data_IF_754933618462
#
_entry.id   IF_754933618462
#
_cell.length_a   1.000
_cell.length_b   1.000
_cell.length_c   1.000
_cell.angle_alpha   90.00
_cell.angle_beta   90.00
_cell.angle_gamma   90.00
#
_symmetry.space_group_name_H-M   'P 1'
#
loop_
_entity.id
_entity.type
_entity.pdbx_description
1 polymer ?
#
# COMPACT_ATOMS: atom_id res chain seq x y z
N UNK A 1 -38.59 13.45 27.51
CA UNK A 1 -38.19 12.54 28.30
C UNK A 1 -36.73 12.61 28.49
N UNK A 2 -36.13 12.95 29.34
CA UNK A 2 -34.36 12.91 29.77
C UNK A 2 -34.35 11.61 30.95
N UNK A 3 -33.58 10.76 30.47
CA UNK A 3 -33.58 9.46 31.00
C UNK A 3 -32.23 9.82 31.24
N UNK A 4 -32.00 10.53 32.78
CA UNK A 4 -31.19 11.12 33.56
C UNK A 4 -30.40 10.93 34.60
N UNK A 5 -30.11 9.05 34.87
CA UNK A 5 -29.99 8.54 35.87
C UNK A 5 -29.13 7.40 35.07
N UNK A 6 -27.87 6.87 35.06
CA UNK A 6 -27.18 6.02 34.61
C UNK A 6 -26.30 5.73 35.91
N UNK A 7 -26.60 4.98 37.37
CA UNK A 7 -25.90 5.91 38.22
C UNK A 7 -24.28 4.61 38.22
N UNK A 8 -23.61 3.94 37.15
CA UNK A 8 -22.87 3.67 36.35
C UNK A 8 -21.82 5.02 36.20
N UNK A 9 -22.62 5.86 35.25
CA UNK A 9 -21.44 6.93 34.98
C UNK A 9 -21.75 8.05 36.02
N UNK A 10 -22.17 8.18 37.03
CA UNK A 10 -22.02 9.13 38.23
C UNK A 10 -20.54 8.94 38.93
N UNK A 11 -20.66 7.23 39.29
CA UNK A 11 -19.48 6.63 40.21
C UNK A 11 -18.01 7.11 39.30
N UNK A 12 -17.85 6.88 38.74
CA UNK A 12 -16.79 7.03 37.81
C UNK A 12 -16.12 8.66 37.30
N UNK A 13 -16.95 9.84 37.64
CA UNK A 13 -17.04 10.96 37.87
C UNK A 13 -16.67 11.37 38.85
N UNK A 14 -17.01 11.12 40.08
CA UNK A 14 -16.69 11.50 41.49
C UNK A 14 -15.01 10.89 42.45
N UNK A 15 -14.96 9.59 41.91
CA UNK A 15 -13.40 9.27 42.11
C UNK A 15 -12.20 9.70 41.16
N UNK A 16 -12.30 10.73 40.09
CA UNK A 16 -11.55 11.59 39.66
C UNK A 16 -11.37 12.63 39.93
N UNK A 17 -11.50 13.15 40.99
CA UNK A 17 -11.26 14.93 40.97
C UNK A 17 -10.83 15.51 42.54
N UNK A 18 -10.77 14.71 43.21
CA UNK A 18 -9.87 15.01 44.82
C UNK A 18 -8.83 14.94 45.23
N UNK A 19 -7.54 15.11 44.11
CA UNK A 19 -6.23 14.87 44.27
C UNK A 19 -5.59 15.87 43.90
N UNK A 20 -5.14 17.02 45.18
CA UNK A 20 -4.57 18.24 44.56
C UNK A 20 -3.63 18.18 43.63
N UNK A 21 -2.69 17.03 43.38
CA UNK A 21 -1.48 16.85 42.18
C UNK A 21 -1.88 16.00 41.24
N UNK A 22 -3.39 15.65 40.91
CA UNK A 22 -3.50 15.11 39.73
C UNK A 22 -3.39 15.58 38.43
N UNK A 23 -1.95 15.49 38.17
CA UNK A 23 -0.91 15.91 36.93
C UNK A 23 -2.31 14.74 35.70
N UNK A 24 -3.38 16.24 34.65
CA UNK A 24 -4.34 15.24 34.41
C UNK A 24 -3.95 13.98 33.30
N UNK A 25 -4.01 12.85 33.46
CA UNK A 25 -3.31 12.36 32.54
C UNK A 25 -3.24 12.25 31.11
N UNK A 26 -3.24 12.83 30.21
CA UNK A 26 -3.20 12.80 29.41
C UNK A 26 -3.54 11.70 28.84
N UNK A 27 -4.76 11.26 28.45
CA UNK A 27 -5.04 9.60 27.93
C UNK A 27 -4.55 9.64 26.32
N UNK A 28 -3.53 8.91 25.98
CA UNK A 28 -3.54 8.69 24.45
C UNK A 28 -4.71 8.29 23.53
N UNK A 29 -5.30 9.12 22.66
CA UNK A 29 -6.47 8.86 21.79
C UNK A 29 -5.93 7.75 21.31
N UNK A 30 -6.59 6.52 21.04
CA UNK A 30 -6.42 5.22 20.35
C UNK A 30 -6.30 5.09 18.88
N UNK A 31 -7.13 5.98 18.21
CA UNK A 31 -7.28 6.05 17.15
C UNK A 31 -5.66 6.39 16.10
N UNK A 32 -5.01 7.55 17.17
CA UNK A 32 -3.54 8.07 17.07
C UNK A 32 -2.83 6.72 17.23
N UNK A 33 -2.90 6.41 17.90
CA UNK A 33 -1.62 4.93 17.78
C UNK A 33 -1.91 4.09 16.56
N UNK A 34 -3.34 3.97 16.13
CA UNK A 34 -3.64 3.17 15.24
C UNK A 34 -2.56 3.41 13.63
N UNK A 35 -2.99 4.89 13.74
CA UNK A 35 -2.43 5.93 12.93
C UNK A 35 -0.80 5.51 13.17
N UNK A 36 -0.31 5.78 13.45
CA UNK A 36 1.37 5.69 14.05
C UNK A 36 1.62 4.37 13.65
N UNK A 37 1.07 3.31 14.23
CA UNK A 37 1.66 1.91 14.07
C UNK A 37 1.00 1.37 12.24
N UNK A 38 0.39 1.86 11.89
CA UNK A 38 -0.28 1.77 10.32
C UNK A 38 0.84 2.76 9.48
N UNK A 39 1.00 3.72 9.81
CA UNK A 39 2.05 4.98 8.94
C UNK A 39 3.64 3.94 9.05
N UNK A 40 3.92 3.29 10.55
CA UNK A 40 5.07 2.91 10.80
C UNK A 40 5.24 1.40 9.42
N UNK A 41 4.32 1.29 9.82
CA UNK A 41 4.35 -0.37 8.85
C UNK A 41 4.06 -0.42 7.46
N UNK A 42 3.71 0.65 6.82
CA UNK A 42 3.03 1.30 5.23
C UNK A 42 5.07 1.66 5.01
N UNK A 43 5.62 2.24 5.92
CA UNK A 43 6.89 2.82 5.89
C UNK A 43 8.02 1.85 5.24
N UNK A 44 7.81 0.50 6.35
CA UNK A 44 8.93 -0.17 6.47
C UNK A 44 8.21 -1.18 5.25
N UNK A 45 7.24 -1.61 5.13
CA UNK A 45 6.91 -2.60 3.45
C UNK A 45 6.85 -1.80 2.33
N UNK A 46 6.61 0.08 2.57
CA UNK A 46 7.32 0.80 0.97
C UNK A 46 8.55 0.68 0.76
N UNK A 47 9.46 0.59 2.02
CA UNK A 47 11.08 0.81 1.69
C UNK A 47 11.45 -0.59 1.33
N UNK A 48 10.42 -2.03 2.00
CA UNK A 48 11.45 -3.25 1.31
C UNK A 48 10.79 -3.13 -0.14
N UNK A 49 9.63 -2.65 0.02
CA UNK A 49 8.82 -2.93 -1.79
C UNK A 49 9.49 -2.49 -2.85
N UNK A 50 10.01 -1.03 -2.31
CA UNK A 50 11.20 0.14 -3.42
C UNK A 50 12.60 -0.67 -3.17
N UNK A 51 12.96 -1.21 -3.07
CA UNK A 51 14.07 -2.12 -2.58
C UNK A 51 13.78 -3.68 -3.53
N UNK A 52 12.76 -3.96 -3.01
CA UNK A 52 12.75 -4.93 -4.19
C UNK A 52 12.20 -5.33 -5.65
N UNK A 53 11.45 -4.04 -5.64
CA UNK A 53 11.75 -3.16 -7.07
C UNK A 53 12.52 -2.90 -7.70
N UNK A 54 13.81 -2.50 -7.00
CA UNK A 54 14.84 -2.14 -7.71
C UNK A 54 15.77 -3.61 -7.89
N UNK A 55 15.71 -4.54 -7.52
CA UNK A 55 16.73 -5.79 -7.13
C UNK A 55 15.50 -6.60 -8.32
N UNK A 56 14.29 -6.39 -8.76
CA UNK A 56 13.20 -7.03 -9.74
C UNK A 56 13.99 -6.42 -10.76
N UNK A 57 13.96 -4.98 -11.45
CA UNK A 57 14.73 -3.88 -12.38
C UNK A 57 15.77 -4.54 -12.74
N UNK A 58 16.67 -4.80 -11.80
CA UNK A 58 18.01 -4.98 -12.19
C UNK A 58 18.45 -6.42 -12.39
N UNK A 59 17.82 -7.37 -11.90
CA UNK A 59 18.15 -9.10 -11.91
C UNK A 59 16.49 -9.56 -12.38
N UNK A 60 15.33 -8.79 -12.36
CA UNK A 60 14.47 -9.45 -12.60
C UNK A 60 14.69 -10.94 -14.26
N UNK A 61 15.16 -10.37 -14.87
CA UNK A 61 15.28 -10.78 -16.54
C UNK A 61 16.47 -11.94 -16.35
N UNK A 62 17.75 -11.97 -15.60
CA UNK A 62 18.41 -12.77 -15.25
C UNK A 62 17.74 -14.13 -14.52
N UNK A 63 17.08 -14.06 -13.33
CA UNK A 63 15.89 -14.81 -12.46
C UNK A 63 14.89 -15.37 -13.79
N UNK A 64 14.60 -14.51 -14.43
CA UNK A 64 13.56 -15.56 -15.00
C UNK A 64 14.57 -16.40 -16.23
N UNK A 65 15.29 -15.74 -16.87
CA UNK A 65 15.93 -16.84 -17.65
C UNK A 65 16.16 -17.99 -17.14
N UNK A 66 16.98 -17.94 -15.50
CA UNK A 66 17.85 -18.74 -15.08
C UNK A 66 16.92 -20.28 -14.72
N UNK A 67 15.38 -19.69 -14.27
CA UNK A 67 14.24 -20.65 -13.94
C UNK A 67 13.86 -21.48 -15.52
N UNK A 68 13.87 -20.53 -16.74
CA UNK A 68 12.96 -21.54 -17.80
C UNK A 68 14.01 -22.33 -18.75
N UNK A 69 15.50 -22.26 -18.17
CA UNK A 69 16.26 -23.52 -19.02
C UNK A 69 15.57 -25.19 -18.81
N UNK A 70 15.24 -25.72 -20.02
CA UNK A 70 14.91 -27.25 -19.69
C UNK A 70 13.39 -27.35 -20.29
N UNK A 71 12.31 -26.56 -20.71
CA UNK A 71 11.22 -26.74 -20.80
C UNK A 71 10.81 -27.21 -22.33
N UNK A 72 10.17 -27.77 -22.90
CA UNK A 72 9.50 -27.98 -24.27
C UNK A 72 9.50 -27.04 -25.05
N UNK A 73 8.88 -26.09 -24.58
CA UNK A 73 8.18 -24.59 -24.89
C UNK A 73 9.22 -23.95 -25.06
N UNK A 74 10.31 -23.60 -25.40
CA UNK A 74 11.29 -22.93 -24.66
C UNK A 74 11.35 -21.87 -25.62
N UNK A 75 10.74 -22.13 -26.77
CA UNK A 75 10.82 -20.45 -28.26
C UNK A 75 9.62 -19.83 -28.16
N UNK A 76 8.45 -20.48 -28.26
CA UNK A 76 7.32 -19.64 -27.56
C UNK A 76 6.89 -18.90 -26.68
N UNK A 77 7.88 -19.49 -25.38
CA UNK A 77 7.96 -18.78 -24.22
C UNK A 77 9.24 -17.99 -23.94
N UNK A 78 9.98 -18.16 -24.60
CA UNK A 78 11.05 -16.92 -24.82
C UNK A 78 10.82 -15.72 -26.02
N UNK A 79 9.67 -15.93 -26.97
CA UNK A 79 9.12 -14.94 -27.66
C UNK A 79 8.23 -13.93 -27.07
N UNK A 80 7.05 -14.89 -25.82
CA UNK A 80 6.55 -14.27 -25.61
C UNK A 80 7.33 -13.35 -23.99
N UNK A 81 8.41 -13.52 -23.19
CA UNK A 81 8.68 -13.01 -22.53
C UNK A 81 9.57 -11.95 -22.84
N UNK A 82 9.75 -11.96 -24.31
CA UNK A 82 10.72 -11.26 -25.34
C UNK A 82 9.59 -9.68 -25.40
N UNK A 83 8.27 -10.00 -25.51
CA UNK A 83 6.89 -9.43 -25.85
C UNK A 83 7.09 -8.14 -24.66
N UNK A 84 6.64 -9.33 -23.40
CA UNK A 84 6.45 -9.06 -22.58
C UNK A 84 7.27 -7.56 -21.38
N UNK A 85 8.72 -8.11 -22.40
CA UNK A 85 9.56 -7.43 -21.89
C UNK A 85 9.87 -6.27 -22.06
N UNK A 86 9.56 -6.21 -23.68
CA UNK A 86 9.35 -4.91 -24.26
C UNK A 86 8.14 -3.81 -23.76
N UNK A 87 7.22 -4.39 -23.69
CA UNK A 87 6.08 -3.81 -22.63
C UNK A 87 6.95 -2.92 -21.56
N UNK A 88 7.36 -3.86 -20.81
CA UNK A 88 8.04 -3.46 -19.21
C UNK A 88 8.96 -2.28 -19.65
N UNK A 89 9.94 -2.27 -20.56
CA UNK A 89 11.00 -1.33 -20.91
C UNK A 89 9.96 -0.30 -21.40
N UNK A 90 9.29 -0.23 -22.25
CA UNK A 90 8.36 0.80 -22.10
C UNK A 90 7.88 1.68 -21.24
N UNK A 91 7.30 1.23 -19.64
CA UNK A 91 6.80 1.27 -18.87
C UNK A 91 8.22 1.68 -17.86
N UNK A 92 9.40 1.34 -17.91
CA UNK A 92 10.27 1.65 -17.30
C UNK A 92 11.06 3.13 -16.13
N UNK A 93 10.93 3.69 -17.07
CA UNK A 93 11.03 4.96 -16.27
C UNK A 93 9.56 5.39 -15.47
N UNK A 94 8.46 5.40 -16.06
CA UNK A 94 7.88 6.17 -15.03
C UNK A 94 7.46 4.90 -13.79
N UNK A 95 7.99 3.96 -13.87
CA UNK A 95 7.89 2.47 -12.97
C UNK A 95 9.27 3.19 -11.97
N UNK A 96 10.17 3.22 -12.44
CA UNK A 96 11.61 3.72 -11.64
C UNK A 96 11.05 4.92 -10.69
N UNK A 97 10.45 6.33 -11.47
CA UNK A 97 9.98 7.24 -10.80
C UNK A 97 9.09 7.25 -9.81
N UNK A 98 7.73 5.70 -9.88
CA UNK A 98 6.89 5.56 -9.02
C UNK A 98 8.14 4.99 -7.26
N UNK A 99 9.09 4.19 -7.86
CA UNK A 99 9.50 3.58 -7.12
C UNK A 99 10.06 3.92 -6.40
N UNK A 100 11.11 5.38 -6.64
CA UNK A 100 11.53 6.35 -6.05
C UNK A 100 10.88 7.12 -4.98
N UNK A 101 9.69 7.69 -6.11
CA UNK A 101 8.62 8.75 -4.76
C UNK A 101 7.89 7.61 -3.97
N UNK A 102 7.87 6.37 -3.91
CA UNK A 102 7.21 5.34 -3.43
C UNK A 102 8.47 5.05 -2.28
N UNK A 103 9.92 4.71 -1.87
CA UNK A 103 10.74 5.29 -1.17
C UNK A 103 10.96 6.21 -0.45
N UNK A 104 10.65 7.47 -1.04
CA UNK A 104 10.65 8.52 -0.19
C UNK A 104 9.32 8.82 0.95
N UNK A 105 8.18 8.67 0.14
CA UNK A 105 7.06 8.22 1.28
C UNK A 105 6.98 7.08 2.22
N UNK A 106 7.92 5.90 1.76
CA UNK A 106 7.97 5.14 2.67
C UNK A 106 8.84 5.65 4.14
N UNK A 107 9.79 6.38 4.15
CA UNK A 107 10.59 7.35 4.92
C UNK A 107 9.65 8.33 5.79
N UNK A 108 9.25 8.95 5.11
CA UNK A 108 8.40 9.78 5.77
C UNK A 108 7.42 9.39 6.15
N UNK A 109 6.68 8.44 5.85
CA UNK A 109 5.63 7.50 6.36
C UNK A 109 6.35 6.82 7.99
N UNK A 110 7.34 6.54 7.43
CA UNK A 110 8.51 5.91 9.18
C UNK A 110 8.42 6.77 10.11
N UNK A 111 9.00 8.00 9.43
CA UNK A 111 9.42 9.06 10.59
C UNK A 111 8.66 9.90 10.61
N UNK A 112 7.36 10.22 10.38
CA UNK A 112 5.96 10.54 10.76
C UNK A 112 5.14 9.61 11.71
N UNK A 113 4.96 8.29 11.25
CA UNK A 113 4.70 7.36 12.42
C UNK A 113 5.51 7.33 13.54
N UNK A 114 6.64 7.35 14.08
CA UNK A 114 7.46 7.30 15.02
C UNK A 114 7.37 8.92 15.72
N UNK A 115 7.63 9.91 14.70
CA UNK A 115 7.13 11.50 15.21
C UNK A 115 5.65 11.33 16.02
N UNK A 116 4.35 11.08 15.35
CA UNK A 116 3.44 10.83 16.12
C UNK A 116 3.18 9.97 17.53
N UNK A 117 4.00 8.77 17.48
CA UNK A 117 3.93 7.92 18.89
C UNK A 117 5.09 8.96 19.98
N UNK A 118 5.75 9.71 19.30
CA UNK A 118 6.74 10.42 20.12
C UNK A 118 6.31 12.14 20.71
N UNK A 119 4.52 12.38 19.89
CA UNK A 119 4.13 13.61 20.43
C UNK A 119 4.71 14.55 19.76
N UNK A 120 5.67 14.59 18.85
CA UNK A 120 6.21 15.57 18.11
C UNK A 120 5.06 16.41 17.36
N UNK A 121 4.90 17.46 17.62
CA UNK A 121 4.08 18.53 16.79
C UNK A 121 4.01 18.76 14.58
N UNK A 122 5.87 18.43 14.58
CA UNK A 122 5.99 18.27 13.29
C UNK A 122 5.11 17.05 12.72
N UNK A 123 5.06 16.58 13.56
CA UNK A 123 4.32 14.76 12.78
C UNK A 123 3.34 15.16 12.22
N UNK A 124 2.32 15.42 12.83
CA UNK A 124 1.05 15.94 12.02
C UNK A 124 1.31 16.21 10.65
N UNK A 125 1.81 17.16 10.68
CA UNK A 125 1.76 18.20 9.60
C UNK A 125 2.74 16.86 8.50
N UNK A 126 3.69 16.54 8.77
CA UNK A 126 3.94 15.68 7.75
C UNK A 126 3.04 14.55 7.65
N UNK A 127 2.77 13.58 8.67
CA UNK A 127 1.89 12.24 7.86
C UNK A 127 0.43 13.05 7.30
N UNK A 128 -0.06 14.22 7.62
CA UNK A 128 -1.45 14.40 6.69
C UNK A 128 -0.85 15.27 5.08
N UNK A 129 0.45 15.70 4.83
CA UNK A 129 1.24 16.02 3.65
C UNK A 129 1.34 14.66 2.80
N UNK A 130 2.13 13.55 3.76
CA UNK A 130 2.42 12.19 3.42
C UNK A 130 0.96 11.91 2.16
N UNK A 131 0.32 11.50 3.41
CA UNK A 131 -1.01 10.63 2.89
C UNK A 131 -2.13 11.41 1.54
N UNK A 132 -1.55 12.67 1.63
CA UNK A 132 -2.22 13.65 0.39
C UNK A 132 -1.43 13.12 -0.68
N UNK A 133 -0.08 13.11 -0.46
CA UNK A 133 1.14 12.73 -1.83
C UNK A 133 0.53 11.49 -2.04
N UNK A 134 0.41 10.56 -0.97
CA UNK A 134 0.52 9.06 -1.10
C UNK A 134 -0.84 8.87 -2.08
N UNK A 135 -1.78 8.80 -1.38
CA UNK A 135 -3.15 9.32 -2.17
C UNK A 135 -3.23 9.38 -4.35
N UNK A 136 -2.16 10.30 -4.24
CA UNK A 136 -1.91 10.91 -5.72
C UNK A 136 -1.22 9.91 -6.28
N UNK A 137 -0.26 9.72 -5.73
CA UNK A 137 0.43 8.66 -5.92
C UNK A 137 0.45 7.10 -6.44
N UNK A 138 -1.06 6.27 -5.27
CA UNK A 138 -1.32 5.48 -5.34
C UNK A 138 -2.55 5.22 -6.83
N UNK A 139 -3.06 6.25 -6.68
CA UNK A 139 -4.03 6.89 -8.38
C UNK A 139 -3.25 7.09 -9.74
N UNK A 140 -2.10 7.53 -9.36
CA UNK A 140 -1.37 7.47 -10.84
C UNK A 140 -0.34 5.78 -10.68
N UNK A 141 -0.29 4.93 -9.77
CA UNK A 141 -0.08 3.51 -10.21
C UNK A 141 -0.27 2.86 -10.72
N UNK A 142 -2.28 3.24 -10.04
CA UNK A 142 -3.10 2.25 -10.85
C UNK A 142 -3.58 2.70 -11.98
N UNK A 143 -3.43 3.30 -12.51
CA UNK A 143 -3.75 4.46 -13.97
C UNK A 143 -2.55 3.38 -14.92
N UNK A 144 -1.17 3.15 -14.63
CA UNK A 144 -0.27 2.83 -14.85
C UNK A 144 -0.24 1.52 -15.25
N UNK A 145 -0.64 0.92 -14.05
CA UNK A 145 -0.65 -0.82 -14.22
C UNK A 145 -1.93 -0.83 -14.85
N UNK A 146 -2.95 -0.46 -14.75
CA UNK A 146 -3.66 -0.52 -15.62
C UNK A 146 -3.38 -0.34 -17.31
N UNK A 147 -2.84 0.01 -17.74
CA UNK A 147 -2.06 0.52 -18.86
C UNK A 147 -1.49 -0.24 -19.38
N UNK A 148 -0.08 -0.96 -18.49
CA UNK A 148 0.73 -1.95 -18.91
C UNK A 148 -0.37 -3.52 -18.74
N UNK A 149 -1.29 -3.99 -18.11
CA UNK A 149 -1.90 -4.88 -17.87
C UNK A 149 -2.91 -4.97 -19.46
N UNK A 150 -3.06 -3.76 -19.94
CA UNK A 150 -3.93 -3.75 -20.85
C UNK A 150 -3.29 -3.92 -22.53
N UNK A 151 -1.54 -3.56 -22.23
CA UNK A 151 -1.28 -4.55 -23.06
C UNK A 151 -0.70 -5.55 -23.31
N UNK A 152 -0.29 -6.17 -22.05
CA UNK A 152 0.16 -7.56 -21.70
C UNK A 152 -0.92 -8.68 -22.26
N UNK A 153 -2.16 -8.33 -22.10
CA UNK A 153 -3.40 -8.95 -22.32
C UNK A 153 -3.27 -9.88 -23.25
N UNK A 154 -3.43 -9.20 -24.77
CA UNK A 154 -3.24 -9.39 -26.17
C UNK A 154 -2.19 -10.30 -26.33
N UNK A 155 -1.29 -9.78 -25.78
CA UNK A 155 -0.06 -11.15 -26.01
C UNK A 155 0.12 -11.85 -25.46
N UNK A 156 -0.38 -12.18 -23.88
CA UNK A 156 -0.31 -13.35 -23.49
C UNK A 156 -1.77 -14.28 -23.86
N UNK A 157 -2.38 -13.95 -24.41
CA UNK A 157 -3.99 -14.76 -25.07
C UNK A 157 -3.13 -15.33 -26.68
N UNK A 158 -2.51 -14.53 -27.16
CA UNK A 158 -1.89 -15.37 -28.42
C UNK A 158 -0.77 -16.21 -28.29
N UNK A 159 0.09 -15.99 -27.09
CA UNK A 159 0.92 -16.84 -27.10
C UNK A 159 0.33 -18.24 -26.22
N UNK A 160 -0.60 -17.94 -25.27
CA UNK A 160 -1.56 -19.39 -24.60
C UNK A 160 -1.78 -19.58 -25.79
N UNK A 161 -3.28 -19.14 -26.35
CA UNK A 161 -3.34 -20.10 -27.92
C UNK A 161 -2.54 -20.53 -28.96
N UNK A 162 -1.29 -20.21 -28.99
CA UNK A 162 0.10 -20.78 -29.77
C UNK A 162 0.67 -22.27 -28.68
N UNK A 163 0.84 -21.97 -27.84
CA UNK A 163 1.25 -22.74 -26.64
C UNK A 163 0.10 -24.20 -26.65
N UNK A 164 -0.91 -23.60 -26.38
CA UNK A 164 -2.62 -25.06 -26.50
C UNK A 164 -2.62 -25.27 -27.99
N UNK A 165 -2.35 -24.75 -28.68
CA UNK A 165 -2.59 -25.49 -29.88
C UNK A 165 -1.58 -26.78 -30.34
N UNK A 166 -0.03 -26.60 -29.80
CA UNK A 166 1.37 -27.63 -29.99
C UNK A 166 0.55 -28.88 -29.23
N UNK A 167 0.20 -28.53 -27.61
CA UNK A 167 -0.09 -29.71 -26.96
C UNK A 167 -1.18 -30.73 -27.27
N UNK A 168 -1.90 -30.75 -27.77
CA UNK A 168 -2.61 -31.94 -28.52
C UNK A 168 -3.92 -31.95 -27.59
N UNK A 169 -4.53 -31.12 -26.97
CA UNK A 169 -5.64 -31.31 -26.14
C UNK A 169 -5.82 -30.76 -24.86
N UNK A 170 -6.45 -30.10 -24.21
CA UNK A 170 -6.35 -29.18 -22.86
C UNK A 170 -6.12 -27.45 -23.43
N UNK A 171 -5.41 -27.26 -24.49
CA UNK A 171 -5.67 -26.31 -24.74
C UNK A 171 -6.17 -24.98 -24.38
N UNK A 172 -7.76 -25.03 -24.54
CA UNK A 172 -8.87 -24.28 -24.31
C UNK A 172 -8.93 -24.42 -23.25
N UNK A 173 -9.37 -25.17 -22.24
CA UNK A 173 -9.10 -25.30 -20.60
C UNK A 173 -8.35 -24.41 -20.08
N UNK A 174 -6.63 -24.65 -20.16
CA UNK A 174 -5.68 -23.31 -20.12
C UNK A 174 -5.88 -21.76 -20.33
N UNK A 175 -6.18 -22.04 -21.90
CA UNK A 175 -6.28 -20.53 -22.25
C UNK A 175 -7.86 -19.82 -21.33
N UNK A 176 -8.86 -20.03 -20.87
CA UNK A 176 -9.85 -19.76 -20.26
C UNK A 176 -9.53 -19.88 -18.72
N UNK A 177 -8.91 -21.06 -18.49
CA UNK A 177 -7.97 -20.89 -16.86
C UNK A 177 -7.59 -19.51 -16.67
N UNK A 178 -6.53 -19.38 -17.65
CA UNK A 178 -5.50 -18.24 -17.78
C UNK A 178 -6.05 -17.17 -17.77
N UNK A 179 -7.20 -16.69 -18.91
CA UNK A 179 -8.24 -15.57 -18.70
C UNK A 179 -8.88 -15.24 -17.35
N UNK A 180 -9.52 -16.19 -16.71
CA UNK A 180 -9.96 -16.17 -15.83
C UNK A 180 -9.40 -15.69 -14.31
N UNK A 181 -7.93 -16.34 -14.56
CA UNK A 181 -6.58 -15.73 -13.26
C UNK A 181 -6.79 -14.65 -13.38
N UNK A 182 -6.16 -14.27 -14.16
CA UNK A 182 -6.17 -13.07 -14.31
C UNK A 182 -6.67 -11.67 -14.60
N UNK A 183 -8.16 -12.07 -14.52
CA UNK A 183 -9.12 -11.09 -14.26
C UNK A 183 -9.50 -11.10 -13.06
N UNK A 184 -9.16 -12.51 -11.75
CA UNK A 184 -8.93 -12.39 -10.68
C UNK A 184 -8.24 -11.58 -10.05
N UNK A 185 -6.92 -11.48 -10.38
CA UNK A 185 -5.68 -10.59 -10.36
C UNK A 185 -5.81 -9.37 -10.36
N UNK A 186 -6.43 -9.06 -11.33
CA UNK A 186 -6.97 -7.35 -11.68
C UNK A 186 -8.14 -6.94 -10.86
N UNK A 187 -8.78 -7.76 -10.35
CA UNK A 187 -10.18 -7.54 -9.58
C UNK A 187 -9.64 -7.13 -8.46
N UNK A 188 -8.62 -8.38 -7.81
CA UNK A 188 -8.05 -8.15 -6.59
C UNK A 188 -7.83 -7.00 -6.31
N UNK A 189 -6.32 -6.58 -7.08
CA UNK A 189 -5.37 -5.70 -7.15
C UNK A 189 -6.43 -4.10 -7.20
N UNK A 190 -7.21 -4.26 -7.60
CA UNK A 190 -8.44 -2.86 -7.42
C UNK A 190 -8.93 -2.90 -6.22
N UNK A 191 -9.79 -4.09 -5.79
CA UNK A 191 -10.38 -3.96 -4.47
C UNK A 191 -9.38 -3.48 -3.59
N UNK A 192 -8.14 -4.03 -3.84
CA UNK A 192 -7.06 -4.34 -2.71
C UNK A 192 -6.30 -1.95 -2.64
N UNK A 193 -6.27 -1.48 -4.20
CA UNK A 193 -5.71 -0.32 -4.21
C UNK A 193 -7.06 0.68 -3.32
N UNK A 194 -8.28 0.20 -3.50
CA UNK A 194 -9.57 0.77 -3.34
C UNK A 194 -9.37 1.36 -1.30
N UNK A 195 -9.31 -0.08 -0.33
CA UNK A 195 -8.88 -0.39 0.85
C UNK A 195 -7.67 0.68 1.20
N UNK A 196 -6.52 0.23 0.68
CA UNK A 196 -5.45 1.54 0.88
C UNK A 196 -5.83 2.90 0.60
N UNK A 197 -6.63 3.13 -0.21
CA UNK A 197 -6.94 4.76 -0.43
C UNK A 197 -8.47 5.22 0.49
N UNK A 198 -9.21 4.11 0.90
CA UNK A 198 -10.45 4.09 1.85
C UNK A 198 -9.17 4.43 3.25
N UNK A 199 -8.51 3.74 3.25
CA UNK A 199 -7.13 3.54 5.29
C UNK A 199 -6.65 5.01 4.76
N UNK A 200 -5.91 5.32 3.67
CA UNK A 200 -5.56 6.45 3.35
C UNK A 200 -6.10 8.21 3.72
N UNK A 201 -7.40 7.76 3.25
CA UNK A 201 -7.99 9.24 3.36
C UNK A 201 -8.93 9.42 4.64
N UNK A 202 -9.30 8.06 5.65
CA UNK A 202 -9.15 8.09 6.55
C UNK A 202 -8.62 8.69 7.69
N UNK A 203 -7.39 8.02 7.46
CA UNK A 203 -5.92 8.92 7.89
C UNK A 203 -5.96 9.95 7.82
N UNK A 204 -6.01 10.63 6.78
CA UNK A 204 -5.80 11.82 6.49
C UNK A 204 -6.71 12.96 7.51
N UNK A 205 -8.28 12.45 7.06
CA UNK A 205 -9.26 13.22 7.86
C UNK A 205 -9.58 13.20 9.49
N UNK A 206 -8.85 12.00 9.77
CA UNK A 206 -8.53 11.82 11.07
C UNK A 206 -7.86 12.34 12.07
N UNK A 207 -6.22 13.10 11.14
CA UNK A 207 -5.53 13.45 11.41
C UNK A 207 -5.78 15.11 11.42
N UNK A 208 -6.63 16.09 10.69
CA UNK A 208 -7.57 17.30 10.46
C UNK A 208 -8.31 17.37 11.87
N UNK A 209 -8.50 16.31 12.68
CA UNK A 209 -9.35 16.95 13.84
C UNK A 209 -8.59 18.02 14.69
N UNK A 210 -9.05 18.76 14.89
CA UNK A 210 -8.86 19.96 15.85
C UNK A 210 -9.14 19.46 17.98
N UNK A 211 -9.27 18.49 17.62
CA UNK A 211 -9.55 17.69 18.92
C UNK A 211 -8.22 16.80 19.20
N UNK A 212 -7.24 16.82 18.46
CA UNK A 212 -5.63 16.22 18.25
C UNK A 212 -4.70 17.28 18.68
N UNK A 213 -5.07 18.35 18.79
CA UNK A 213 -3.90 19.75 19.16
C UNK A 213 -3.25 19.13 20.43
N UNK A 214 -3.90 18.85 21.36
CA UNK A 214 -3.58 19.40 22.80
C UNK A 214 -2.45 18.00 23.24
N UNK A 215 -2.63 16.80 22.23
CA UNK A 215 -1.83 15.94 22.04
C UNK A 215 -0.56 15.74 21.95
N UNK A 216 -0.17 17.61 21.09
CA UNK A 216 1.21 17.90 20.36
C UNK A 216 1.34 19.06 21.02
N UNK A 217 0.48 19.43 21.65
CA UNK A 217 1.29 20.98 21.92
C UNK A 217 1.90 20.24 23.75
N UNK A 218 0.91 19.59 24.19
CA UNK A 218 1.39 19.35 25.53
C UNK A 218 2.82 18.92 25.96
N UNK A 219 4.21 20.00 26.23
CA UNK A 219 5.14 19.28 26.17
C UNK A 219 5.59 18.54 27.22
N UNK A 220 6.35 17.37 26.47
CA UNK A 220 7.02 16.09 26.98
C UNK A 220 8.04 16.85 27.73
N UNK A 221 7.45 16.61 29.76
CA UNK A 221 8.49 16.78 30.57
C UNK A 221 9.62 15.54 30.12
N UNK A 222 10.75 15.65 29.78
CA UNK A 222 11.38 14.95 29.58
C UNK A 222 12.53 13.87 30.63
#
# INVERSE_FOLDING_TARGET
MNDSSNPYVEARVSEAVTGPNDSATVVRPTGITVVGVLSILAGILGLLGSVGGVVNLIFGQKMASMFNQGMPQQDAQAEMQRELAAVVAKYMIPNVLILIVGAVLGACFLSGGIGVIRRKPWSRLLLRRTLFFAILCEVLRMILYGFTQLEMVPITRTYFERMAADQGGGAAAMAQFSGFAMLIGLAFYAVWALIKLGIMFWGRMYLNRSELDPYFTTESVG
#
